data_IF_004719527274
#
_entry.id   IF_004719527274
#
_cell.length_a   1.000
_cell.length_b   1.000
_cell.length_c   1.000
_cell.angle_alpha   90.00
_cell.angle_beta   90.00
_cell.angle_gamma   90.00
#
_symmetry.space_group_name_H-M   'P 1'
#
loop_
_entity.id
_entity.type
_entity.pdbx_description
1 polymer ?
#
# COMPACT_ATOMS: atom_id res chain seq x y z
N UNK A 1 -10.21 24.24 69.04
CA UNK A 1 -10.96 23.70 67.44
C UNK A 1 -10.30 25.15 66.75
N UNK A 2 -9.53 24.61 65.75
CA UNK A 2 -8.52 25.70 64.48
C UNK A 2 -9.36 25.66 63.58
N UNK A 3 -9.47 27.07 63.04
CA UNK A 3 -10.31 26.80 61.63
C UNK A 3 -9.48 26.79 60.39
N UNK A 4 -9.07 25.84 59.84
CA UNK A 4 -8.86 25.51 58.51
C UNK A 4 -9.11 26.58 57.14
N UNK A 5 -7.46 27.15 56.84
CA UNK A 5 -7.47 28.29 55.68
C UNK A 5 -7.52 27.46 54.40
N UNK A 6 -8.12 27.78 53.32
CA UNK A 6 -8.65 27.45 52.64
C UNK A 6 -7.45 27.58 51.24
N UNK A 7 -6.75 27.00 50.52
CA UNK A 7 -6.19 27.05 49.60
C UNK A 7 -6.66 26.83 48.12
N UNK A 8 -6.98 28.30 47.07
CA UNK A 8 -7.55 27.90 45.71
C UNK A 8 -6.35 27.11 44.84
N UNK A 9 -6.51 26.31 44.15
CA UNK A 9 -5.72 25.32 43.32
C UNK A 9 -6.46 26.10 41.66
N UNK A 10 -5.57 27.50 41.09
CA UNK A 10 -6.03 27.26 39.49
C UNK A 10 -5.88 26.26 39.03
N UNK A 11 -7.02 25.85 38.30
CA UNK A 11 -7.06 25.24 37.15
C UNK A 11 -6.43 25.60 36.00
N UNK A 12 -5.07 25.08 35.51
CA UNK A 12 -4.68 25.71 34.03
C UNK A 12 -5.14 24.74 33.48
N UNK A 13 -5.93 25.07 32.53
CA UNK A 13 -6.94 24.48 31.72
C UNK A 13 -5.86 24.23 30.17
N UNK A 14 -5.13 23.07 29.98
CA UNK A 14 -4.50 23.21 28.61
C UNK A 14 -5.45 22.81 27.65
N UNK A 15 -6.04 23.73 26.77
CA UNK A 15 -6.47 23.78 25.65
C UNK A 15 -5.82 22.87 24.82
N UNK A 16 -6.40 21.78 24.79
CA UNK A 16 -5.68 20.46 23.68
C UNK A 16 -6.28 21.45 21.96
N UNK A 17 -5.08 21.02 21.52
CA UNK A 17 -5.31 21.36 20.08
C UNK A 17 -5.22 20.34 19.42
N UNK A 18 -7.20 20.50 19.21
CA UNK A 18 -7.43 19.53 18.03
C UNK A 18 -6.94 20.25 16.99
N UNK A 19 -6.57 19.68 15.96
CA UNK A 19 -5.69 19.79 14.58
C UNK A 19 -7.55 19.74 13.77
N UNK A 20 -7.83 20.76 13.66
CA UNK A 20 -8.79 20.80 12.18
C UNK A 20 -8.28 20.26 11.03
N UNK A 21 -8.27 19.08 10.24
CA UNK A 21 -7.82 18.19 9.52
C UNK A 21 -8.96 17.86 8.28
N UNK A 22 -10.42 18.28 8.85
CA UNK A 22 -11.22 17.95 8.36
C UNK A 22 -11.23 19.10 6.66
N UNK A 23 -11.15 20.03 6.93
CA UNK A 23 -11.48 21.40 6.24
C UNK A 23 -10.93 21.10 5.18
N UNK A 24 -10.07 20.85 4.53
CA UNK A 24 -9.57 21.06 3.28
C UNK A 24 -9.51 19.49 2.03
N UNK A 25 -10.10 18.27 2.67
CA UNK A 25 -9.90 17.58 2.25
C UNK A 25 -10.76 17.75 0.78
N UNK A 26 -10.11 17.44 -0.56
CA UNK A 26 -10.74 17.08 -1.76
C UNK A 26 -12.16 16.34 -2.04
N UNK A 27 -13.40 16.46 -2.64
CA UNK A 27 -13.85 15.77 -2.89
C UNK A 27 -13.73 14.75 -3.36
N UNK A 28 -14.50 13.26 -2.58
CA UNK A 28 -14.11 12.21 -3.38
C UNK A 28 -14.44 12.05 -4.75
N UNK A 29 -13.49 11.11 -5.28
CA UNK A 29 -14.06 11.14 -6.83
C UNK A 29 -14.27 9.47 -6.82
N UNK A 30 -15.48 9.36 -8.00
CA UNK A 30 -15.67 8.32 -8.60
C UNK A 30 -15.97 8.14 -10.14
N UNK A 31 -15.56 7.45 -10.38
CA UNK A 31 -15.09 6.91 -12.10
C UNK A 31 -16.23 5.72 -12.07
N UNK A 32 -17.16 6.14 -12.81
CA UNK A 32 -18.04 5.33 -12.88
C UNK A 32 -17.74 3.92 -13.82
N UNK A 33 -17.03 4.22 -14.76
CA UNK A 33 -16.19 3.13 -15.46
C UNK A 33 -14.91 3.69 -15.39
N UNK A 34 -14.73 2.71 -14.40
CA UNK A 34 -14.17 1.20 -14.60
C UNK A 34 -14.90 0.59 -12.34
N UNK A 35 -15.67 1.97 -12.20
CA UNK A 35 -16.49 1.33 -11.06
C UNK A 35 -15.33 1.66 -9.94
N UNK A 36 -13.84 2.95 -9.87
CA UNK A 36 -13.21 3.11 -8.99
C UNK A 36 -14.03 4.42 -8.07
N UNK A 37 -13.54 3.86 -6.54
CA UNK A 37 -13.65 5.11 -5.82
C UNK A 37 -12.52 5.96 -5.37
N UNK A 38 -11.88 6.88 -5.39
CA UNK A 38 -10.90 7.27 -4.27
C UNK A 38 -11.42 8.36 -3.55
N UNK A 39 -10.88 8.44 -2.58
CA UNK A 39 -11.35 9.50 -0.90
C UNK A 39 -10.18 10.34 -1.29
N UNK A 40 -10.68 11.65 -0.96
CA UNK A 40 -9.81 13.23 -1.29
C UNK A 40 -9.22 13.03 0.70
N UNK A 41 -7.49 12.98 -0.03
CA UNK A 41 -6.53 12.79 1.84
C UNK A 41 -5.93 14.48 1.68
N UNK A 42 -6.40 15.36 2.62
CA UNK A 42 -6.02 16.81 3.22
C UNK A 42 -4.24 16.77 2.97
N UNK A 43 -3.80 17.39 2.84
CA UNK A 43 -2.19 17.66 3.35
C UNK A 43 -2.35 17.60 5.24
N UNK A 44 -0.82 16.96 5.54
CA UNK A 44 -0.40 16.96 6.92
C UNK A 44 0.60 16.75 7.74
N UNK A 45 0.77 16.34 8.68
CA UNK A 45 2.27 15.99 9.37
C UNK A 45 1.58 14.84 9.82
N UNK A 46 2.71 13.69 9.67
CA UNK A 46 2.62 12.44 10.92
C UNK A 46 4.06 12.16 10.91
N UNK A 47 4.28 10.89 11.87
CA UNK A 47 5.37 10.45 11.88
C UNK A 47 5.08 8.83 11.28
N UNK A 48 6.26 8.68 10.29
CA UNK A 48 6.44 7.62 9.60
C UNK A 48 7.35 6.63 9.88
N UNK A 49 7.18 5.22 9.57
CA UNK A 49 7.88 4.21 10.07
C UNK A 49 7.79 3.92 11.62
N UNK A 50 8.61 3.19 12.71
CA UNK A 50 8.58 2.96 13.88
C UNK A 50 9.45 3.15 14.46
N UNK A 51 9.09 3.48 15.58
CA UNK A 51 10.02 3.64 16.89
C UNK A 51 11.58 2.58 17.18
N UNK A 52 12.87 2.94 17.82
CA UNK A 52 14.09 2.18 17.40
C UNK A 52 13.63 1.70 18.51
N UNK A 53 12.36 1.81 19.99
CA UNK A 53 12.16 0.77 21.05
C UNK A 53 11.31 0.05 20.76
N UNK A 54 10.49 -0.22 18.94
CA UNK A 54 9.61 -0.95 19.44
C UNK A 54 9.78 -2.65 19.43
N UNK A 55 9.55 -3.72 20.04
CA UNK A 55 9.87 -4.96 20.37
C UNK A 55 9.88 -5.72 19.08
N UNK A 56 8.36 -5.10 18.19
CA UNK A 56 7.59 -5.72 17.09
C UNK A 56 8.49 -5.00 16.07
N UNK A 57 9.09 -4.28 15.92
CA UNK A 57 9.62 -3.37 14.85
C UNK A 57 10.37 -4.67 14.01
N UNK A 58 10.30 -5.01 12.65
CA UNK A 58 11.04 -4.91 11.59
C UNK A 58 12.70 -3.87 10.99
N UNK A 59 14.06 -4.33 11.22
CA UNK A 59 14.79 -3.84 10.54
C UNK A 59 14.32 -2.64 9.55
N UNK A 60 13.37 -3.41 8.50
CA UNK A 60 13.02 -2.92 7.12
C UNK A 60 11.98 -1.74 7.67
N UNK A 61 11.32 -0.88 8.92
CA UNK A 61 10.25 -0.23 8.93
C UNK A 61 11.22 0.81 9.31
N UNK A 62 12.25 0.96 9.52
CA UNK A 62 13.42 1.84 9.66
C UNK A 62 12.92 2.91 10.97
N UNK A 63 13.72 4.31 11.12
CA UNK A 63 13.67 4.74 12.41
C UNK A 63 12.48 5.86 12.03
N UNK A 64 11.46 5.86 12.81
CA UNK A 64 10.56 6.75 12.70
C UNK A 64 11.23 8.70 12.35
N UNK A 65 10.74 8.82 10.86
CA UNK A 65 10.28 9.86 10.36
C UNK A 65 9.62 10.97 10.93
N UNK A 66 9.06 12.44 10.96
CA UNK A 66 8.28 13.33 10.60
C UNK A 66 8.02 13.74 9.09
N UNK A 67 7.12 13.12 8.72
CA UNK A 67 6.67 13.40 7.36
C UNK A 67 5.70 14.53 7.22
N UNK A 68 5.81 15.73 6.37
CA UNK A 68 4.79 16.31 5.58
C UNK A 68 4.23 15.74 4.36
N UNK A 69 3.37 15.63 4.57
CA UNK A 69 2.25 15.64 2.59
C UNK A 69 1.71 17.06 3.03
N UNK A 70 2.25 17.85 1.45
CA UNK A 70 2.56 18.86 1.34
C UNK A 70 1.10 19.55 0.90
N UNK A 71 0.34 18.52 0.03
CA UNK A 71 -0.57 18.76 -0.69
C UNK A 71 -2.06 17.62 -1.09
N UNK A 72 -3.05 17.98 -0.97
CA UNK A 72 -4.06 17.50 -0.95
C UNK A 72 -3.84 15.81 -2.21
N UNK A 73 -4.06 14.68 -1.72
CA UNK A 73 -4.16 13.78 -3.12
C UNK A 73 -5.86 12.90 -2.81
N UNK A 74 -5.83 12.10 -4.26
CA UNK A 74 -6.66 11.10 -3.66
C UNK A 74 -6.01 9.85 -3.62
N UNK A 75 -6.62 9.01 -3.00
CA UNK A 75 -6.37 7.42 -2.94
C UNK A 75 -7.55 6.60 -2.54
N UNK A 76 -7.10 5.35 -3.72
CA UNK A 76 -7.94 4.52 -3.92
C UNK A 76 -8.74 3.89 -2.70
N UNK A 77 -10.07 3.75 -2.40
CA UNK A 77 -10.40 3.39 -1.09
C UNK A 77 -10.51 2.11 -0.82
N UNK A 78 -10.26 1.12 -1.80
CA UNK A 78 -10.08 -0.18 -1.25
C UNK A 78 -8.59 -0.45 -2.60
N UNK A 79 -7.90 -1.53 -2.63
CA UNK A 79 -6.87 -2.14 -3.80
C UNK A 79 -8.07 -2.36 -4.68
N UNK A 80 -6.99 -2.04 -6.43
CA UNK A 80 -7.96 -2.16 -7.56
C UNK A 80 -8.16 -3.86 -7.51
N UNK A 81 -9.61 -3.86 -8.03
CA UNK A 81 -10.11 -5.26 -8.08
C UNK A 81 -9.80 -5.37 -9.45
N UNK A 82 -10.23 -7.34 -10.07
CA UNK A 82 -9.89 -7.90 -11.03
C UNK A 82 -11.02 -7.34 -11.74
N UNK A 83 -12.12 -7.05 -11.42
CA UNK A 83 -12.94 -6.47 -12.39
C UNK A 83 -12.48 -4.76 -13.18
N UNK A 84 -12.16 -3.58 -12.00
CA UNK A 84 -11.55 -2.70 -12.46
C UNK A 84 -10.25 -2.82 -13.65
N UNK A 85 -9.16 -3.93 -13.28
CA UNK A 85 -8.61 -4.04 -13.87
C UNK A 85 -8.77 -4.53 -15.59
N UNK A 86 -9.70 -5.38 -15.72
CA UNK A 86 -10.36 -6.08 -17.05
C UNK A 86 -10.96 -4.27 -17.69
N UNK A 87 -11.37 -3.94 -17.30
CA UNK A 87 -12.58 -2.39 -17.61
C UNK A 87 -11.33 -1.49 -18.26
N UNK A 88 -10.38 -1.46 -17.87
CA UNK A 88 -9.14 -0.41 -18.27
C UNK A 88 -8.06 -1.12 -19.24
N UNK A 89 -7.60 -2.65 -18.88
CA UNK A 89 -6.52 -3.53 -19.12
C UNK A 89 -6.69 -4.07 -20.62
N UNK A 90 -8.00 -4.64 -20.56
CA UNK A 90 -8.68 -5.70 -21.04
C UNK A 90 -8.98 -6.72 -20.25
N UNK A 91 -8.85 -8.13 -20.97
CA UNK A 91 -9.10 -9.65 -20.31
C UNK A 91 -7.94 -9.19 -19.85
N UNK A 92 -8.03 -10.44 -18.48
CA UNK A 92 -6.42 -10.81 -17.93
C UNK A 92 -6.12 -12.08 -18.47
N UNK A 93 -4.61 -11.89 -18.95
CA UNK A 93 -3.73 -12.86 -19.61
C UNK A 93 -2.95 -13.22 -18.56
N UNK A 94 -3.29 -15.18 -18.42
CA UNK A 94 -2.21 -15.79 -17.73
C UNK A 94 -2.69 -16.05 -16.40
N UNK A 95 -2.15 -17.20 -15.92
CA UNK A 95 -2.82 -17.62 -14.75
C UNK A 95 -2.46 -16.73 -13.46
N UNK A 96 -3.66 -15.88 -13.11
CA UNK A 96 -3.89 -14.91 -11.85
C UNK A 96 -4.37 -15.85 -10.86
N UNK A 97 -3.82 -15.79 -9.54
CA UNK A 97 -4.20 -16.36 -8.31
C UNK A 97 -5.75 -16.13 -8.19
N UNK A 98 -6.86 -17.21 -8.65
CA UNK A 98 -7.81 -17.11 -7.79
C UNK A 98 -8.33 -17.97 -6.33
N UNK A 99 -8.16 -17.19 -5.48
CA UNK A 99 -8.69 -17.83 -4.28
C UNK A 99 -8.68 -19.62 -4.01
N UNK A 100 -10.00 -19.58 -4.02
CA UNK A 100 -10.98 -20.79 -4.08
C UNK A 100 -11.37 -21.49 -5.29
N UNK A 101 -11.57 -22.73 -5.42
CA UNK A 101 -11.97 -23.19 -6.82
C UNK A 101 -13.71 -23.01 -6.47
N UNK A 102 -14.33 -22.52 -4.87
CA UNK A 102 -15.85 -22.02 -5.02
C UNK A 102 -15.96 -20.58 -5.11
N UNK A 103 -15.13 -19.78 -5.35
CA UNK A 103 -15.61 -18.51 -5.67
C UNK A 103 -15.85 -18.18 -6.74
N UNK A 104 -17.05 -17.53 -7.10
CA UNK A 104 -18.08 -17.55 -8.12
C UNK A 104 -17.36 -16.48 -8.84
N UNK A 105 -17.91 -16.46 -10.51
CA UNK A 105 -16.96 -15.21 -11.54
C UNK A 105 -17.45 -14.22 -10.86
N UNK A 106 -18.52 -13.99 -9.89
CA UNK A 106 -18.79 -12.23 -9.34
C UNK A 106 -17.93 -12.52 -8.14
N UNK A 107 -17.56 -12.83 -7.41
CA UNK A 107 -17.04 -12.95 -6.26
C UNK A 107 -15.46 -12.73 -6.64
N UNK A 108 -15.05 -13.63 -8.05
CA UNK A 108 -13.82 -13.74 -8.75
C UNK A 108 -13.74 -11.82 -8.98
N UNK A 109 -14.83 -11.00 -9.02
CA UNK A 109 -14.72 -9.92 -10.10
C UNK A 109 -13.96 -8.59 -8.97
N UNK A 110 -14.69 -9.05 -7.48
CA UNK A 110 -14.65 -7.81 -6.28
C UNK A 110 -12.66 -8.58 -5.87
N UNK A 111 -12.39 -9.59 -6.45
CA UNK A 111 -11.00 -9.82 -5.69
C UNK A 111 -9.89 -8.85 -5.93
N UNK A 112 -8.70 -8.55 -5.20
CA UNK A 112 -7.53 -7.65 -5.49
C UNK A 112 -7.00 -8.11 -7.04
N UNK A 113 -6.75 -7.28 -7.45
CA UNK A 113 -5.66 -7.68 -8.86
C UNK A 113 -4.45 -7.82 -8.27
N UNK A 114 -4.01 -9.35 -7.85
CA UNK A 114 -2.62 -9.76 -7.36
C UNK A 114 -1.86 -10.87 -8.56
N UNK A 115 -0.29 -10.21 -7.88
CA UNK A 115 0.31 -11.51 -8.96
C UNK A 115 0.81 -10.22 -10.05
N UNK A 116 0.49 -9.09 -10.27
CA UNK A 116 0.97 -7.98 -11.19
C UNK A 116 2.51 -7.36 -10.57
N UNK A 117 2.99 -7.20 -12.05
CA UNK A 117 4.24 -6.27 -11.75
C UNK A 117 4.32 -5.15 -10.99
N UNK A 118 5.62 -4.19 -10.80
CA UNK A 118 5.32 -3.31 -10.62
C UNK A 118 5.10 -2.37 -11.79
N UNK A 119 5.80 -2.66 -13.03
CA UNK A 119 5.55 -1.98 -14.25
C UNK A 119 3.82 -2.25 -14.73
N UNK A 120 3.42 -3.30 -14.42
CA UNK A 120 2.05 -3.94 -14.84
C UNK A 120 1.05 -2.92 -14.33
N UNK A 121 1.02 -2.47 -12.94
CA UNK A 121 0.46 -1.53 -12.25
C UNK A 121 0.50 -0.16 -12.32
N UNK A 122 1.75 0.61 -12.97
CA UNK A 122 2.07 1.48 -13.48
C UNK A 122 1.20 1.56 -15.11
N UNK A 123 1.11 0.38 -16.09
CA UNK A 123 0.58 0.90 -16.94
C UNK A 123 -0.93 0.52 -16.56
N UNK A 124 -1.27 0.05 -15.80
CA UNK A 124 -2.77 0.15 -15.50
C UNK A 124 -3.07 2.03 -15.48
N UNK A 125 -1.96 2.36 -14.63
CA UNK A 125 -2.22 3.74 -14.30
C UNK A 125 -2.54 4.75 -15.54
N UNK A 126 -1.20 4.32 -16.50
CA UNK A 126 -0.81 5.18 -17.65
C UNK A 126 -2.38 5.14 -18.83
N UNK A 127 -2.56 3.48 -18.70
CA UNK A 127 -4.00 3.58 -19.81
C UNK A 127 -4.99 4.55 -18.91
N UNK A 128 -5.57 4.44 -17.88
CA UNK A 128 -6.29 4.99 -16.92
C UNK A 128 -6.13 6.57 -17.07
N UNK A 129 -5.23 6.94 -17.00
CA UNK A 129 -4.59 8.54 -17.25
C UNK A 129 -5.18 8.96 -18.58
N UNK A 130 -4.54 8.13 -19.61
CA UNK A 130 -4.64 8.92 -20.84
C UNK A 130 -6.08 9.07 -21.38
N UNK A 131 -7.06 7.39 -21.00
CA UNK A 131 -8.43 7.10 -21.14
C UNK A 131 -9.11 8.49 -20.47
N UNK A 132 -9.06 9.08 -19.40
CA UNK A 132 -9.92 9.78 -18.61
C UNK A 132 -9.23 11.24 -19.07
N UNK A 133 -8.26 11.34 -19.83
CA UNK A 133 -7.82 12.56 -20.82
C UNK A 133 -7.95 12.53 -21.77
N UNK A 134 -8.51 11.92 -22.50
CA UNK A 134 -8.89 11.74 -23.84
C UNK A 134 -10.24 12.23 -23.88
N UNK A 135 -11.06 11.69 -22.43
CA UNK A 135 -12.38 11.86 -22.28
C UNK A 135 -12.46 13.51 -21.55
N UNK A 136 -11.82 14.11 -21.55
CA UNK A 136 -11.69 15.46 -20.48
C UNK A 136 -12.28 15.29 -19.37
N UNK A 137 -12.06 14.51 -18.51
CA UNK A 137 -12.44 14.15 -17.45
C UNK A 137 -11.50 14.07 -16.52
N UNK A 138 -10.24 13.86 -16.81
CA UNK A 138 -8.84 13.97 -16.00
C UNK A 138 -8.49 15.50 -15.27
N UNK A 139 -8.31 16.06 -14.37
CA UNK A 139 -8.40 17.33 -14.06
C UNK A 139 -6.94 17.75 -14.15
N UNK A 140 -6.39 19.08 -15.02
CA UNK A 140 -5.32 19.26 -16.00
C UNK A 140 -4.44 19.39 -14.62
N UNK A 141 -2.69 18.62 -15.35
CA UNK A 141 -1.87 18.80 -14.73
C UNK A 141 -1.99 17.58 -13.61
N UNK A 142 -2.64 16.58 -13.56
CA UNK A 142 -2.98 15.48 -12.65
C UNK A 142 -3.01 13.83 -13.61
N UNK A 143 -2.42 12.82 -12.31
CA UNK A 143 -2.36 12.08 -13.58
C UNK A 143 -2.53 10.41 -12.40
N UNK A 144 -2.92 9.62 -13.13
CA UNK A 144 -3.06 8.38 -12.26
C UNK A 144 -1.72 8.07 -11.77
N UNK A 145 -1.57 7.06 -10.82
CA UNK A 145 -0.33 6.39 -10.16
C UNK A 145 -0.41 5.96 -8.98
N UNK A 146 0.46 5.13 -8.86
CA UNK A 146 0.90 4.42 -7.41
C UNK A 146 0.62 4.96 -6.78
N UNK A 147 0.62 5.26 -5.72
CA UNK A 147 0.90 6.55 -4.36
C UNK A 147 1.95 6.04 -3.70
N UNK A 148 2.81 7.76 -3.69
CA UNK A 148 4.15 6.90 -2.61
C UNK A 148 3.74 6.70 -1.09
N UNK A 149 4.63 5.79 -0.74
CA UNK A 149 5.25 5.18 0.23
C UNK A 149 4.75 6.28 1.49
N UNK A 150 5.00 7.11 1.81
CA UNK A 150 4.50 8.53 2.52
C UNK A 150 3.02 8.78 2.96
N UNK A 151 2.36 9.04 1.65
CA UNK A 151 0.78 8.71 1.17
C UNK A 151 0.05 7.47 1.65
N UNK A 152 0.83 6.58 0.98
CA UNK A 152 0.01 5.38 1.62
C UNK A 152 -0.15 4.94 3.19
N UNK A 153 1.29 5.01 3.42
CA UNK A 153 1.53 5.05 5.39
C UNK A 153 0.64 6.08 6.32
N UNK A 154 0.64 7.73 5.41
CA UNK A 154 -0.61 8.39 6.32
C UNK A 154 -1.59 8.11 5.99
N UNK A 155 -2.51 7.26 4.81
CA UNK A 155 -3.79 7.43 4.47
C UNK A 155 -3.76 5.62 5.50
N UNK A 156 -2.85 5.12 5.25
CA UNK A 156 -2.89 3.97 6.35
C UNK A 156 -3.40 4.18 7.87
N UNK A 157 -2.72 4.87 8.22
CA UNK A 157 -2.94 5.73 9.44
C UNK A 157 -4.17 6.52 10.12
N UNK A 158 -4.43 6.75 9.25
CA UNK A 158 -5.50 8.08 9.18
C UNK A 158 -5.76 9.01 10.55
N UNK A 159 -4.56 9.17 11.05
CA UNK A 159 -4.61 10.00 12.31
C UNK A 159 -4.60 9.33 13.36
N UNK A 160 -4.45 8.37 13.54
CA UNK A 160 -3.52 7.01 14.33
C UNK A 160 -2.17 6.75 15.01
N UNK A 161 -1.68 7.23 15.85
CA UNK A 161 -0.16 6.69 16.06
C UNK A 161 0.26 5.49 16.61
N UNK A 162 -0.97 4.60 16.50
CA UNK A 162 -0.75 3.09 16.58
C UNK A 162 -0.34 2.92 15.16
N UNK A 163 0.34 1.30 15.02
CA UNK A 163 0.97 0.67 14.33
C UNK A 163 0.08 -0.63 13.70
N UNK A 164 -0.74 -1.12 14.95
CA UNK A 164 -2.01 -2.27 14.46
C UNK A 164 -2.69 -1.95 15.42
N UNK A 165 -4.28 -2.53 15.57
CA UNK A 165 -5.42 -2.06 16.13
C UNK A 165 -5.10 -3.30 17.31
N UNK A 166 -5.52 -2.25 18.23
CA UNK A 166 -4.89 -2.88 19.91
C UNK A 166 -5.25 -4.20 20.31
N UNK A 167 -6.29 -4.46 20.16
CA UNK A 167 -6.78 -6.01 20.07
C UNK A 167 -7.02 -6.81 19.31
N UNK A 168 -6.86 -8.07 19.59
CA UNK A 168 -7.18 -9.27 18.72
C UNK A 168 -8.76 -9.41 17.92
N UNK A 169 -9.60 -9.09 18.76
CA UNK A 169 -11.05 -8.56 18.07
C UNK A 169 -10.90 -7.61 17.11
N UNK A 170 -10.13 -5.87 17.38
CA UNK A 170 -10.21 -5.02 16.05
C UNK A 170 -9.20 -5.84 15.10
N UNK A 171 -7.75 -6.39 15.48
CA UNK A 171 -6.97 -6.76 14.17
C UNK A 171 -8.18 -7.83 13.41
N UNK A 172 -8.65 -8.81 14.11
CA UNK A 172 -10.03 -9.61 13.14
C UNK A 172 -11.01 -8.77 12.94
N UNK A 173 -11.11 -7.62 12.72
CA UNK A 173 -12.28 -6.68 12.09
C UNK A 173 -11.83 -5.79 11.14
N UNK A 174 -10.34 -5.65 11.00
CA UNK A 174 -9.64 -4.63 10.52
C UNK A 174 -8.63 -5.42 9.50
N UNK A 175 -8.05 -6.67 9.67
CA UNK A 175 -6.80 -7.02 9.02
C UNK A 175 -7.16 -8.45 8.44
N UNK A 176 -6.88 -8.66 7.21
CA UNK A 176 -6.68 -9.93 6.05
C UNK A 176 -5.06 -10.64 6.70
N UNK A 177 -5.22 -11.21 7.52
CA UNK A 177 -3.67 -12.18 7.83
C UNK A 177 -3.85 -13.88 8.19
N UNK A 178 -3.26 -14.25 8.10
CA UNK A 178 -2.41 -15.52 8.56
C UNK A 178 -2.54 -15.59 10.13
N UNK A 179 -3.49 -16.68 11.04
CA UNK A 179 -3.42 -16.41 12.16
C UNK A 179 -2.58 -18.03 12.79
N UNK A 180 -1.10 -17.78 13.48
CA UNK A 180 -0.94 -18.64 13.70
C UNK A 180 -1.57 -19.29 14.77
N UNK A 181 -1.99 -20.73 15.07
CA UNK A 181 -2.64 -21.12 15.44
C UNK A 181 -1.19 -22.52 16.43
N UNK A 182 -0.20 -22.23 16.44
CA UNK A 182 0.94 -22.62 17.24
C UNK A 182 2.73 -22.50 15.72
N UNK A 183 3.42 -23.53 16.80
CA UNK A 183 4.92 -23.33 16.06
C UNK A 183 5.00 -23.89 14.46
N UNK A 184 3.84 -24.40 14.14
CA UNK A 184 3.63 -24.82 12.72
C UNK A 184 2.30 -25.16 11.89
N UNK A 185 1.51 -24.67 12.20
CA UNK A 185 -0.22 -25.01 12.39
C UNK A 185 -0.48 -23.52 11.72
N UNK A 186 -0.73 -23.25 10.07
CA UNK A 186 -1.53 -22.33 9.47
C UNK A 186 -2.52 -22.44 9.70
N UNK A 187 -3.40 -21.47 9.66
CA UNK A 187 -5.30 -21.29 9.91
C UNK A 187 -5.94 -21.91 8.79
N UNK A 188 -6.28 -23.03 8.24
CA UNK A 188 -6.79 -23.27 7.69
C UNK A 188 -8.13 -21.96 7.18
N UNK A 189 -7.49 -21.15 5.94
CA UNK A 189 -8.75 -19.70 5.49
C UNK A 189 -7.70 -18.72 5.46
N UNK A 190 -6.49 -18.86 5.82
CA UNK A 190 -6.02 -17.73 4.71
C UNK A 190 -5.80 -17.88 3.15
N UNK A 191 -6.11 -16.11 2.82
CA UNK A 191 -6.55 -16.68 1.74
C UNK A 191 -7.12 -15.12 0.91
N UNK A 192 -6.77 -15.03 -0.48
CA UNK A 192 -7.14 -13.64 -0.98
C UNK A 192 -9.19 -13.73 -0.71
N UNK A 193 -9.23 -12.53 -0.23
CA UNK A 193 -10.40 -11.65 -0.14
C UNK A 193 -11.29 -11.27 -1.01
N UNK A 194 -11.99 -10.69 -1.53
CA UNK A 194 -13.05 -9.63 -2.09
C UNK A 194 -12.84 -8.56 -0.83
N UNK A 195 -12.45 -7.38 -1.89
CA UNK A 195 -12.05 -5.69 -1.02
C UNK A 195 -13.26 -5.54 -0.45
N UNK A 196 -13.29 -4.41 0.61
CA UNK A 196 -13.68 -3.99 1.13
C UNK A 196 -14.40 -4.95 2.43
N UNK A 197 -14.45 -5.63 2.62
CA UNK A 197 -15.32 -6.74 3.19
C UNK A 197 -14.54 -6.31 4.86
N UNK A 198 -13.44 -5.95 5.78
CA UNK A 198 -13.13 -5.74 6.78
C UNK A 198 -13.55 -4.43 7.23
N UNK A 199 -13.57 -4.28 8.13
CA UNK A 199 -13.60 -2.71 8.70
C UNK A 199 -12.48 -1.53 8.15
N UNK A 200 -13.10 -0.82 7.52
CA UNK A 200 -12.28 0.25 7.13
C UNK A 200 -11.69 1.18 8.12
N UNK A 201 -10.05 2.06 7.91
CA UNK A 201 -10.19 2.58 9.04
C UNK A 201 -10.63 4.31 9.26
N UNK A 202 -10.14 4.82 9.89
CA UNK A 202 -11.18 6.03 10.30
C UNK A 202 -11.46 7.25 9.37
N UNK A 203 -10.36 6.81 7.99
CA UNK A 203 -10.42 7.93 7.14
C UNK A 203 -11.54 7.08 5.86
N UNK A 204 -12.15 5.73 6.07
CA UNK A 204 -13.18 4.62 5.19
C UNK A 204 -11.95 4.44 4.30
N UNK A 205 -11.13 4.09 4.64
CA UNK A 205 -9.78 3.33 3.55
C UNK A 205 -9.54 1.30 4.11
N UNK A 206 -10.16 0.77 3.24
CA UNK A 206 -10.43 -0.55 3.10
C UNK A 206 -9.18 -1.34 2.97
N UNK A 207 -9.00 -2.12 3.85
CA UNK A 207 -8.08 -3.59 3.24
C UNK A 207 -6.23 -2.92 3.50
N UNK A 208 -5.91 -1.63 3.92
CA UNK A 208 -4.76 -1.10 4.43
C UNK A 208 -3.91 -1.88 4.85
N UNK A 209 -4.78 -3.14 5.64
CA UNK A 209 -3.84 -3.99 6.53
C UNK A 209 -4.16 -5.42 6.02
N UNK A 210 -3.08 -5.93 5.28
CA UNK A 210 -3.86 -7.29 4.71
C UNK A 210 -3.91 -7.83 3.23
N UNK A 211 -4.38 -8.68 3.18
CA UNK A 211 -5.34 -9.01 1.77
C UNK A 211 -4.10 -9.24 0.52
N UNK A 212 -3.91 -8.56 0.07
CA UNK A 212 -2.14 -8.01 -0.61
C UNK A 212 -1.23 -6.75 -0.46
N UNK A 213 -0.21 -6.86 -0.22
CA UNK A 213 0.86 -6.09 -0.42
C UNK A 213 0.54 -5.32 -1.26
N UNK A 214 1.24 -4.20 -1.16
CA UNK A 214 0.40 -3.07 -2.29
C UNK A 214 1.80 -2.40 -2.47
N UNK A 215 1.91 -2.23 -4.17
CA UNK A 215 3.08 -1.69 -4.70
C UNK A 215 2.43 0.04 -4.66
N UNK A 216 3.84 0.59 -3.90
CA UNK A 216 3.65 2.16 -3.98
C UNK A 216 4.87 2.38 -5.19
N UNK A 217 5.11 3.80 -5.45
CA UNK A 217 5.95 4.62 -6.44
C UNK A 217 7.21 4.04 -5.77
N UNK A 218 7.78 4.56 -4.54
CA UNK A 218 9.28 4.25 -4.32
C UNK A 218 9.92 3.11 -4.18
N UNK A 219 11.10 3.67 -4.61
CA UNK A 219 12.44 2.75 -4.68
C UNK A 219 12.43 2.52 -3.57
N UNK A 220 12.85 1.38 -2.75
CA UNK A 220 13.63 0.93 -1.39
C UNK A 220 14.58 1.42 -1.06
N UNK A 221 14.89 2.66 -0.07
CA UNK A 221 15.68 3.16 0.61
C UNK A 221 15.37 3.45 1.89
N UNK A 222 16.46 4.22 2.59
CA UNK A 222 16.16 4.24 4.12
C UNK A 222 15.78 5.70 3.95
N UNK A 223 14.48 5.88 5.30
CA UNK A 223 14.82 7.42 5.61
C UNK A 223 15.18 8.13 6.14
N UNK A 224 15.21 9.55 5.83
CA UNK A 224 15.96 10.26 6.29
C UNK A 224 16.66 10.92 7.42
N UNK A 225 15.50 10.25 8.53
CA UNK A 225 15.52 10.70 9.64
C UNK A 225 14.63 12.56 10.04
N UNK A 226 14.86 12.35 11.12
CA UNK A 226 14.19 13.79 11.73
C UNK A 226 12.72 14.35 10.93
N UNK A 227 12.84 15.28 9.92
CA UNK A 227 11.62 15.60 9.10
C UNK A 227 12.10 15.27 7.64
N UNK A 228 11.18 15.28 7.07
CA UNK A 228 10.71 15.35 5.57
C UNK A 228 9.24 15.84 5.01
N UNK A 229 9.50 16.64 3.98
CA UNK A 229 8.36 16.97 3.12
C UNK A 229 8.20 16.28 1.86
N UNK A 230 7.13 15.37 1.18
CA UNK A 230 7.08 14.82 -0.05
C UNK A 230 8.14 13.75 0.28
N UNK A 231 8.52 13.12 0.97
CA UNK A 231 10.12 12.20 0.61
C UNK A 231 9.29 11.27 -0.66
N UNK A 232 10.32 11.58 -1.61
CA UNK A 232 10.24 10.20 -2.50
C UNK A 232 11.65 10.28 -3.13
N UNK A 233 12.38 8.96 -3.26
CA UNK A 233 13.72 8.59 -3.42
C UNK A 233 13.76 8.67 -4.29
N UNK A 234 14.95 8.51 -5.50
CA UNK A 234 14.95 8.26 -6.75
C UNK A 234 15.57 7.03 -6.69
N UNK A 235 16.81 6.56 -6.13
CA UNK A 235 16.87 5.03 -6.29
C UNK A 235 17.14 4.31 -5.06
N UNK A 236 16.84 3.40 -5.05
CA UNK A 236 17.56 1.79 -4.04
C UNK A 236 18.13 2.14 -3.23
N UNK A 237 18.64 2.10 -1.86
CA UNK A 237 19.53 2.13 -1.30
C UNK A 237 20.14 1.45 -0.30
N UNK A 238 20.86 0.21 -0.28
CA UNK A 238 21.25 -0.78 0.65
C UNK A 238 22.10 -0.54 1.28
N UNK A 239 22.10 -0.29 2.63
CA UNK A 239 23.82 0.16 3.48
C UNK A 239 24.65 -1.42 3.30
N UNK A 240 25.49 -1.79 3.44
CA UNK A 240 26.33 -2.58 3.30
C UNK A 240 26.82 -3.68 2.79
N UNK A 241 25.34 -3.71 1.39
CA UNK A 241 25.75 -4.99 0.50
C UNK A 241 26.24 -4.72 -0.81
N UNK A 242 26.79 -5.32 -1.08
CA UNK A 242 27.98 -5.18 -2.87
C UNK A 242 26.21 -5.55 -3.36
N UNK A 243 25.20 -4.27 -4.19
CA UNK A 243 24.58 -4.32 -5.25
C UNK A 243 25.49 -5.63 -6.19
N UNK A 244 24.82 -6.96 -6.58
CA UNK A 244 25.35 -7.92 -7.69
C UNK A 244 24.95 -7.05 -8.95
N UNK A 245 23.51 -6.11 -9.06
CA UNK A 245 23.06 -5.98 -10.15
C UNK A 245 22.68 -4.43 -9.72
N UNK A 246 22.19 -3.33 -11.03
CA UNK A 246 21.61 -2.27 -10.68
C UNK A 246 19.99 -2.32 -10.83
N UNK A 247 19.60 -3.01 -9.95
CA UNK A 247 18.49 -3.66 -10.07
C UNK A 247 17.75 -2.37 -8.58
N UNK A 248 16.78 -1.42 -9.50
CA UNK A 248 16.18 -0.95 -8.38
C UNK A 248 14.29 -1.75 -7.80
N UNK A 249 14.87 -1.98 -6.83
CA UNK A 249 14.27 -2.66 -6.02
C UNK A 249 12.47 -1.55 -5.42
N UNK A 250 11.43 -1.87 -5.62
CA UNK A 250 10.02 -0.81 -5.49
C UNK A 250 9.62 -1.60 -3.91
N UNK A 251 9.13 -0.90 -3.30
CA UNK A 251 8.67 -0.63 -2.12
C UNK A 251 7.29 -1.51 -2.41
N UNK A 252 6.58 -2.46 -1.47
CA UNK A 252 5.33 -3.08 -0.96
C UNK A 252 5.35 -3.01 0.26
N UNK A 253 4.00 -2.15 0.66
CA UNK A 253 3.06 -2.11 2.18
C UNK A 253 1.92 -2.91 2.24
N UNK A 254 1.91 -3.12 3.76
CA UNK A 254 0.17 -3.43 4.09
C UNK A 254 0.23 -4.68 4.52
N UNK A 255 1.10 -5.25 4.24
CA UNK A 255 1.48 -7.30 4.32
C UNK A 255 -0.14 -7.97 3.43
N UNK A 256 0.01 -9.04 3.68
CA UNK A 256 -1.05 -9.61 2.79
C UNK A 256 -1.55 -11.36 3.61
N UNK A 257 -2.51 -11.62 2.96
CA UNK A 257 -3.33 -12.54 3.57
C UNK A 257 -2.61 -13.78 4.23
N UNK A 258 -0.90 -14.31 3.59
CA UNK A 258 -0.15 -15.05 4.30
C UNK A 258 0.96 -14.25 5.46
N UNK A 259 1.15 -13.36 5.89
CA UNK A 259 1.68 -12.77 6.84
C UNK A 259 0.90 -12.59 8.14
N UNK A 260 1.86 -12.77 8.57
CA UNK A 260 1.33 -13.06 10.44
C UNK A 260 1.25 -11.16 11.01
N UNK A 261 0.47 -11.20 12.22
CA UNK A 261 0.34 -9.89 12.95
C UNK A 261 1.32 -9.03 12.52
N UNK A 262 2.74 -9.26 12.76
CA UNK A 262 4.09 -8.43 12.89
C UNK A 262 3.92 -7.75 11.04
N UNK A 263 3.95 -8.66 9.76
CA UNK A 263 3.98 -8.87 8.62
C UNK A 263 2.49 -7.38 8.25
N UNK A 264 1.84 -7.17 9.02
CA UNK A 264 0.71 -6.67 8.84
C UNK A 264 0.47 -4.69 9.40
N UNK A 265 1.63 -4.83 10.07
CA UNK A 265 1.65 -3.47 10.70
C UNK A 265 1.70 -2.13 10.11
N UNK A 266 1.03 -1.12 9.89
CA UNK A 266 1.06 -0.02 9.51
C UNK A 266 2.80 0.49 8.69
N UNK A 267 3.61 0.23 9.68
CA UNK A 267 4.99 0.48 9.13
C UNK A 267 5.67 -0.30 8.59
N UNK A 268 5.31 -1.97 8.49
CA UNK A 268 5.73 -2.82 7.95
C UNK A 268 6.12 -2.78 6.30
N UNK A 269 7.44 -2.93 5.67
CA UNK A 269 7.48 -2.58 4.58
C UNK A 269 8.26 -3.80 4.11
N UNK A 270 7.90 -4.12 2.97
CA UNK A 270 8.17 -5.10 1.95
C UNK A 270 9.40 -4.52 0.65
N UNK A 271 9.65 -5.26 0.10
CA UNK A 271 10.40 -4.44 -1.39
C UNK A 271 10.78 -5.95 -2.38
N UNK A 272 10.90 -5.76 -3.42
CA UNK A 272 10.97 -6.76 -4.64
C UNK A 272 11.73 -6.17 -6.11
N UNK A 273 12.14 -7.02 -6.64
CA UNK A 273 12.11 -6.69 -8.18
C UNK A 273 11.26 -6.61 -8.61
N UNK A 274 10.96 -5.15 -9.42
CA UNK A 274 9.80 -5.01 -10.24
C UNK A 274 9.58 -5.25 -11.31
N UNK A 275 10.41 -6.60 -11.69
CA UNK A 275 10.21 -7.11 -13.25
C UNK A 275 9.50 -8.72 -12.92
N UNK A 276 10.40 -8.99 -11.57
CA UNK A 276 9.55 -10.34 -11.25
C UNK A 276 8.94 -11.43 -10.29
N UNK A 277 7.97 -10.31 -10.10
CA UNK A 277 6.43 -10.81 -9.20
C UNK A 277 5.68 -11.22 -10.04
N UNK A 278 5.86 -11.14 -11.52
CA UNK A 278 4.60 -11.86 -12.04
C UNK A 278 5.16 -13.62 -12.23
N UNK A 279 4.53 -14.17 -11.33
CA UNK A 279 4.26 -16.09 -11.38
C UNK A 279 5.42 -16.61 -11.87
N UNK A 280 6.58 -17.35 -11.21
CA UNK A 280 7.27 -18.31 -11.17
C UNK A 280 6.41 -19.48 -10.09
N UNK A 281 6.00 -20.60 -10.50
CA UNK A 281 6.22 -21.70 -9.85
C UNK A 281 7.83 -22.27 -10.15
N UNK A 282 8.54 -21.97 -9.14
CA UNK A 282 10.23 -22.49 -9.37
C UNK A 282 9.12 -23.91 -8.80
N UNK A 283 9.43 -24.90 -9.84
CA UNK A 283 9.56 -26.28 -8.95
C UNK A 283 11.31 -26.09 -8.88
N UNK A 284 11.19 -26.84 -7.67
CA UNK A 284 12.79 -26.65 -6.52
C UNK A 284 13.70 -27.90 -7.80
N UNK A 285 15.05 -27.79 -7.99
CA UNK A 285 15.79 -28.47 -9.15
C UNK A 285 15.38 -29.67 -9.25
N UNK A 286 15.01 -30.32 -7.96
CA UNK A 286 14.36 -31.90 -7.73
C UNK A 286 13.10 -32.37 -8.20
N UNK A 287 12.65 -30.84 -9.13
CA UNK A 287 11.33 -31.45 -9.78
C UNK A 287 9.90 -31.59 -8.56
N UNK A 288 10.22 -31.09 -7.47
CA UNK A 288 9.18 -31.32 -6.68
C UNK A 288 8.69 -29.94 -5.97
N UNK A 289 7.31 -29.84 -6.30
CA UNK A 289 6.46 -28.91 -6.02
C UNK A 289 7.14 -27.87 -5.11
N UNK A 290 7.98 -26.59 -5.01
CA UNK A 290 8.45 -25.77 -4.22
C UNK A 290 7.43 -25.61 -3.15
N UNK A 291 8.15 -25.32 -1.58
CA UNK A 291 7.44 -24.79 -0.61
C UNK A 291 7.06 -23.68 -0.54
N UNK A 292 6.00 -22.68 -1.02
CA UNK A 292 5.95 -21.72 -0.07
C UNK A 292 5.43 -19.98 -0.41
N UNK A 293 5.53 -19.87 -2.00
CA UNK A 293 4.83 -19.02 -2.93
C UNK A 293 3.32 -19.32 -3.38
N UNK A 294 2.60 -18.90 -2.42
CA UNK A 294 1.30 -18.57 -2.47
C UNK A 294 1.73 -17.51 -3.82
N UNK A 295 0.55 -17.45 -4.52
CA UNK A 295 0.54 -16.61 -5.55
C UNK A 295 -1.16 -15.90 -4.91
N UNK A 296 -1.47 -14.49 -5.48
CA UNK A 296 -2.36 -13.32 -4.66
C UNK A 296 -1.80 -13.08 -3.61
N UNK A 297 -0.80 -12.23 -3.38
CA UNK A 297 0.17 -11.42 -2.76
C UNK A 297 0.39 -10.34 -2.94
N UNK A 298 0.23 -10.31 -3.80
CA UNK A 298 0.75 -8.98 -4.42
C UNK A 298 -0.20 -8.08 -5.04
N UNK A 299 -0.80 -6.89 -4.80
CA UNK A 299 -1.53 -5.85 -5.64
C UNK A 299 -0.79 -4.50 -5.41
N UNK A 300 -2.29 -3.51 -5.84
CA UNK A 300 -1.85 -2.55 -5.83
C UNK A 300 -3.03 -1.56 -5.20
N UNK A 301 -3.29 0.07 -5.20
CA UNK A 301 -4.22 0.65 -5.34
C UNK A 301 -4.02 1.96 -5.52
N UNK A 302 -4.84 2.24 -6.19
CA UNK A 302 -4.29 3.41 -7.06
C UNK A 302 -4.29 5.19 -6.60
N UNK A 303 -4.09 6.16 -6.90
CA UNK A 303 -3.57 7.20 -6.80
C UNK A 303 -3.76 8.23 -7.27
N UNK A 304 -4.51 9.47 -7.11
CA UNK A 304 -4.25 10.93 -8.28
C UNK A 304 -3.68 11.63 -8.02
N UNK A 305 -2.60 12.29 -8.80
CA UNK A 305 -1.06 12.93 -7.75
C UNK A 305 -1.16 13.56 -8.77
N UNK A 306 -0.52 14.74 -8.65
CA UNK A 306 0.54 16.28 -9.82
C UNK A 306 1.15 15.47 -10.69
N UNK A 307 1.17 15.62 -11.64
CA UNK A 307 2.07 14.86 -12.73
C UNK A 307 3.50 15.11 -12.47
N UNK A 308 4.03 16.26 -11.73
CA UNK A 308 5.70 16.23 -11.59
C UNK A 308 5.70 15.09 -10.53
N UNK A 309 5.23 14.86 -9.76
CA UNK A 309 5.38 13.69 -8.95
C UNK A 309 5.62 12.21 -9.70
N UNK A 310 4.96 12.06 -10.41
CA UNK A 310 5.38 10.99 -11.71
C UNK A 310 6.67 11.56 -12.34
N UNK A 311 6.97 12.70 -13.12
CA UNK A 311 8.01 13.38 -13.78
C UNK A 311 9.14 12.80 -13.27
N UNK A 312 9.17 12.62 -11.89
CA UNK A 312 10.36 12.38 -11.03
C UNK A 312 11.17 11.27 -11.12
N UNK A 313 10.00 10.00 -11.57
CA UNK A 313 10.45 8.61 -11.36
C UNK A 313 10.59 8.15 -12.78
N UNK A 314 9.26 9.03 -13.59
CA UNK A 314 9.13 8.41 -15.09
C UNK A 314 10.87 7.76 -15.91
N UNK A 315 11.88 8.42 -16.03
CA UNK A 315 13.14 7.16 -16.35
C UNK A 315 13.39 6.18 -16.24
N UNK A 316 12.62 5.80 -15.22
CA UNK A 316 12.89 4.52 -14.22
C UNK A 316 11.62 3.74 -14.24
N UNK A 317 10.44 4.13 -14.81
CA UNK A 317 9.32 3.65 -15.54
C UNK A 317 9.63 3.05 -17.06
N UNK A 318 10.52 4.11 -17.68
CA UNK A 318 10.42 3.92 -19.09
C UNK A 318 11.40 1.98 -18.95
N UNK A 319 12.30 2.47 -18.34
CA UNK A 319 13.19 0.97 -18.63
C UNK A 319 12.54 -0.38 -18.49
N UNK A 320 11.39 -0.28 -17.49
CA UNK A 320 10.98 -1.40 -16.81
C UNK A 320 9.43 -1.41 -17.23
N UNK A 321 9.09 -1.08 -17.96
CA UNK A 321 8.00 -1.07 -18.98
C UNK A 321 8.25 -1.36 -20.47
N UNK A 322 9.08 -1.40 -20.74
CA UNK A 322 9.76 -2.08 -22.30
C UNK A 322 9.74 -3.54 -22.14
N UNK A 323 8.61 -3.95 -23.44
CA UNK A 323 8.51 -5.56 -23.44
C UNK A 323 10.01 -6.44 -23.68
N UNK A 324 9.64 -7.60 -23.10
CA UNK A 324 10.73 -8.06 -23.06
C UNK A 324 11.27 -8.29 -24.72
N UNK A 325 12.56 -8.01 -24.92
CA UNK A 325 12.84 -8.25 -26.37
C UNK A 325 12.49 -9.56 -26.88
N UNK A 326 12.38 -9.52 -27.82
CA UNK A 326 11.80 -10.69 -28.63
C UNK A 326 12.85 -11.37 -28.75
N UNK A 327 12.45 -13.03 -28.71
CA UNK A 327 13.31 -13.92 -28.91
C UNK A 327 14.39 -13.90 -30.51
N UNK A 328 15.48 -13.37 -30.73
CA UNK A 328 16.44 -13.31 -32.20
C UNK A 328 16.04 -14.72 -31.95
N UNK A 329 15.33 -14.91 -33.22
CA UNK A 329 15.26 -16.03 -34.33
C UNK A 329 16.59 -16.63 -34.43
N UNK A 330 16.59 -18.33 -34.58
CA UNK A 330 17.80 -18.99 -34.44
C UNK A 330 18.66 -18.50 -36.00
#
# INVERSE_FOLDING_TARGET
MPRLSHVLWTVVSISSLSASAAEDAPAPLHLTAPGLELIGVSGGTFRMGSDDKDPERFPSELKATVVTISQPFWLGKTEVTRSQWEAVMGPIAGPTFIGSPKDTKELAGDLPMADVTWGQAISFCDKLTQRERDAGRLKPGYVFSLPSEAQWEYACRAGSAGLVPASTTERDASIWYMKTAGPWTYSMGARLNPVGKKKANAWGFFDMLGNVREWVLDPAAPYSGGTATDPLPLKSVFPGKKQKEEIELRVMRGGCWIDGERGTRAAARDWADPAKYAAAPGKKPDGKPGSDFRGGTVGFRLALVPEKMRGAVEPLVRTLSAPPAAPANP
#
